data_IF_106308534416
#
_entry.id   IF_106308534416
#
_cell.length_a   1.000
_cell.length_b   1.000
_cell.length_c   1.000
_cell.angle_alpha   90.00
_cell.angle_beta   90.00
_cell.angle_gamma   90.00
#
_symmetry.space_group_name_H-M   'P 1'
#
loop_
_entity.id
_entity.type
_entity.pdbx_description
1 polymer ?
#
# COMPACT_ATOMS: atom_id res chain seq x y z
N UNK A 1 14.76 40.31 13.91
CA UNK A 1 16.17 40.59 14.80
C UNK A 1 15.69 39.12 15.84
N UNK A 2 16.94 38.62 15.85
CA UNK A 2 16.70 37.43 17.33
C UNK A 2 18.27 38.19 17.89
N UNK A 3 18.07 37.26 19.41
CA UNK A 3 19.04 37.83 20.31
C UNK A 3 20.11 36.88 20.20
N UNK A 4 21.15 36.30 21.19
CA UNK A 4 21.98 35.59 21.06
C UNK A 4 21.83 33.96 20.25
N UNK A 5 20.80 33.63 20.42
CA UNK A 5 20.24 32.48 19.58
C UNK A 5 18.51 32.69 19.35
N UNK A 6 18.17 31.67 18.19
CA UNK A 6 17.06 31.42 17.52
C UNK A 6 16.17 30.56 18.38
N UNK A 7 14.69 30.62 18.12
CA UNK A 7 14.12 30.20 19.36
C UNK A 7 14.23 28.15 18.54
N UNK A 8 14.29 27.50 19.85
CA UNK A 8 14.35 26.14 19.54
C UNK A 8 13.21 25.32 18.75
N UNK A 9 12.05 26.33 18.38
CA UNK A 9 11.06 25.89 17.52
C UNK A 9 11.09 25.76 16.35
N UNK A 10 12.24 26.34 15.68
CA UNK A 10 13.41 26.08 14.24
C UNK A 10 13.34 24.47 14.04
N UNK A 11 14.40 24.34 15.43
CA UNK A 11 14.78 22.40 15.39
C UNK A 11 13.34 21.94 14.96
N UNK A 12 12.55 21.78 15.85
CA UNK A 12 10.90 21.11 15.58
C UNK A 12 10.52 21.39 14.39
N UNK A 13 10.54 22.35 13.77
CA UNK A 13 9.94 22.34 12.31
C UNK A 13 10.94 21.92 11.64
N UNK A 14 12.17 21.75 11.71
CA UNK A 14 13.31 20.92 10.82
C UNK A 14 12.60 18.88 10.81
N UNK A 15 12.86 18.77 12.08
CA UNK A 15 12.70 17.34 12.60
C UNK A 15 10.97 16.94 11.99
N UNK A 16 10.56 17.67 12.26
CA UNK A 16 8.98 17.49 12.04
C UNK A 16 8.74 17.22 10.10
N UNK A 17 9.45 17.80 9.48
CA UNK A 17 9.51 17.68 8.32
C UNK A 17 10.33 16.66 7.72
N UNK A 18 11.23 16.24 8.29
CA UNK A 18 12.27 14.90 8.15
C UNK A 18 11.03 13.62 8.80
N UNK A 19 10.46 13.67 9.85
CA UNK A 19 9.50 12.80 10.23
C UNK A 19 8.29 12.48 9.05
N UNK A 20 7.95 13.70 7.97
CA UNK A 20 7.32 13.79 7.32
C UNK A 20 7.59 12.72 5.79
N UNK A 21 8.53 12.92 5.87
CA UNK A 21 9.44 11.71 4.75
C UNK A 21 9.50 10.98 5.24
N UNK A 22 9.82 10.65 6.04
CA UNK A 22 10.16 9.24 6.69
C UNK A 22 8.33 8.79 7.19
N UNK A 23 7.94 9.02 7.41
CA UNK A 23 6.27 8.64 6.92
C UNK A 23 5.98 8.02 6.06
N UNK A 24 6.12 8.76 4.93
CA UNK A 24 5.54 8.54 3.53
C UNK A 24 6.58 7.27 3.21
N UNK A 25 8.03 7.19 3.43
CA UNK A 25 8.58 5.76 3.02
C UNK A 25 8.01 4.42 3.55
N UNK A 26 8.20 5.00 5.18
CA UNK A 26 7.91 3.93 5.89
C UNK A 26 6.29 3.31 5.15
N UNK A 27 5.28 4.25 4.78
CA UNK A 27 3.98 3.72 4.07
C UNK A 27 4.25 3.35 2.64
N UNK A 28 5.31 3.59 2.11
CA UNK A 28 5.63 3.00 0.41
C UNK A 28 6.23 1.33 1.27
N UNK A 29 7.11 1.05 1.82
CA UNK A 29 7.41 -0.13 2.51
C UNK A 29 7.05 -0.82 2.98
N UNK A 30 5.62 -0.48 3.57
CA UNK A 30 4.33 -1.36 4.00
C UNK A 30 3.84 -1.92 2.90
N UNK A 31 3.86 -1.37 1.75
CA UNK A 31 2.85 -1.78 0.54
C UNK A 31 3.70 -2.49 -0.05
N UNK A 32 5.11 -2.33 -0.10
CA UNK A 32 6.26 -3.34 -0.87
C UNK A 32 6.23 -4.66 -0.02
N UNK A 33 5.97 -4.95 1.04
CA UNK A 33 6.37 -6.04 1.97
C UNK A 33 5.20 -6.73 1.88
N UNK A 34 3.62 -6.22 1.39
CA UNK A 34 2.42 -6.61 1.58
C UNK A 34 2.26 -7.74 0.35
N UNK A 35 2.57 -6.64 -1.33
CA UNK A 35 2.58 -7.17 -2.47
C UNK A 35 3.69 -8.29 -2.43
N UNK A 36 4.87 -7.72 -2.02
CA UNK A 36 6.12 -9.12 -1.80
C UNK A 36 5.23 -10.47 -0.81
N UNK A 37 4.46 -10.31 -0.19
CA UNK A 37 3.74 -11.84 0.92
C UNK A 37 3.09 -12.00 -0.79
N UNK A 38 2.04 -11.37 -1.50
CA UNK A 38 1.41 -11.98 -2.00
C UNK A 38 1.98 -12.58 -3.38
N UNK A 39 3.17 -12.17 -3.65
CA UNK A 39 4.04 -12.65 -4.73
C UNK A 39 4.19 -11.59 -5.60
N UNK A 40 3.75 -10.57 -5.68
CA UNK A 40 3.31 -9.59 -7.23
C UNK A 40 4.46 -8.98 -7.27
N UNK A 41 5.12 -8.42 -6.27
CA UNK A 41 6.36 -7.63 -6.74
C UNK A 41 7.26 -8.36 -5.81
N UNK A 42 8.48 -7.88 -5.85
CA UNK A 42 9.63 -8.24 -5.10
C UNK A 42 10.79 -7.02 -5.18
N UNK A 43 11.33 -6.51 -4.00
CA UNK A 43 12.44 -5.92 -4.49
C UNK A 43 14.14 -6.45 -4.82
N UNK A 44 14.53 -5.54 -5.11
CA UNK A 44 16.21 -6.46 -6.02
C UNK A 44 16.73 -7.14 -4.96
N UNK A 45 17.21 -8.34 -5.60
CA UNK A 45 17.56 -9.23 -5.06
C UNK A 45 19.69 -9.66 -5.65
N UNK A 46 20.34 -9.52 -4.32
CA UNK A 46 21.41 -9.57 -6.19
C UNK A 46 21.88 -10.69 -5.97
N UNK A 47 23.02 -11.37 -6.77
CA UNK A 47 23.24 -12.30 -7.16
C UNK A 47 23.77 -13.00 -6.12
N UNK A 48 24.68 -12.35 -4.82
CA UNK A 48 25.44 -13.01 -3.77
C UNK A 48 24.55 -12.88 -2.54
N UNK A 49 23.22 -12.24 -2.72
CA UNK A 49 22.80 -12.17 -1.24
C UNK A 49 21.92 -14.00 -1.05
N UNK A 50 22.24 -14.01 0.14
CA UNK A 50 21.67 -14.70 0.99
C UNK A 50 20.02 -14.69 1.78
N UNK A 51 19.14 -15.13 1.42
CA UNK A 51 17.57 -14.80 1.75
C UNK A 51 18.05 -15.63 2.71
N UNK A 52 18.00 -16.82 2.97
CA UNK A 52 18.06 -17.57 4.16
C UNK A 52 18.76 -19.09 4.27
N UNK A 53 19.76 -19.35 5.33
CA UNK A 53 20.27 -20.25 4.98
C UNK A 53 19.77 -21.25 5.37
N UNK A 54 18.40 -21.72 5.86
CA UNK A 54 17.29 -23.13 5.83
C UNK A 54 16.16 -23.13 4.40
N UNK A 55 16.36 -22.13 3.81
CA UNK A 55 15.28 -22.26 2.53
C UNK A 55 16.01 -20.81 1.45
N UNK A 56 16.85 -21.72 0.53
CA UNK A 56 17.69 -20.97 -0.47
C UNK A 56 16.51 -19.93 -1.14
N UNK A 57 15.28 -20.55 -1.53
CA UNK A 57 14.18 -19.57 -2.39
C UNK A 57 13.68 -18.66 -2.01
N UNK A 58 13.61 -18.47 -0.34
CA UNK A 58 13.32 -17.73 0.17
C UNK A 58 13.78 -16.04 0.28
N UNK A 59 12.83 -15.40 -0.40
CA UNK A 59 13.40 -13.59 -0.25
C UNK A 59 12.26 -12.70 0.41
N UNK A 60 13.18 -12.26 1.36
CA UNK A 60 12.36 -11.33 2.80
C UNK A 60 12.51 -10.19 1.87
N UNK A 61 11.68 -9.01 2.19
CA UNK A 61 11.88 -7.56 1.73
C UNK A 61 13.03 -6.25 3.02
N UNK A 62 13.72 -7.26 2.78
CA UNK A 62 14.84 -6.63 4.19
C UNK A 62 15.52 -4.98 4.20
N UNK A 63 14.92 -4.55 2.50
CA UNK A 63 15.36 -2.85 2.51
C UNK A 63 14.03 -2.13 2.70
N UNK A 64 13.03 -2.59 2.81
CA UNK A 64 11.57 -1.90 3.30
C UNK A 64 11.43 -2.40 4.55
N UNK A 65 11.45 -3.49 5.60
CA UNK A 65 11.80 -3.88 6.59
C UNK A 65 13.10 -2.48 7.14
N UNK A 66 13.73 -2.43 6.57
CA UNK A 66 14.90 -1.52 7.67
C UNK A 66 14.19 -0.29 7.07
N UNK A 67 13.77 0.28 5.48
CA UNK A 67 13.28 1.98 5.74
C UNK A 67 11.95 1.94 6.95
N UNK A 68 11.36 0.95 6.79
CA UNK A 68 10.18 1.26 8.02
C UNK A 68 10.85 1.49 9.78
N UNK A 69 12.11 0.28 9.77
CA UNK A 69 12.97 0.27 11.49
C UNK A 69 13.39 1.91 11.77
N UNK A 70 13.99 2.08 9.86
CA UNK A 70 14.29 3.47 10.48
C UNK A 70 13.49 5.16 10.58
N UNK A 71 12.24 4.99 10.10
CA UNK A 71 11.33 5.68 10.00
C UNK A 71 10.49 5.93 11.19
N UNK A 72 11.01 4.94 11.71
CA UNK A 72 9.79 4.51 13.79
C UNK A 72 10.62 5.40 14.18
N UNK A 73 12.14 5.16 14.01
CA UNK A 73 13.44 6.26 15.03
C UNK A 73 13.04 7.63 14.70
N UNK A 74 12.92 8.67 13.42
CA UNK A 74 13.00 9.60 13.08
C UNK A 74 11.67 10.25 13.48
N UNK A 75 10.44 9.34 13.33
CA UNK A 75 8.89 9.59 13.77
C UNK A 75 8.54 9.93 15.30
N UNK A 76 9.48 9.04 16.25
CA UNK A 76 9.82 9.24 17.02
C UNK A 76 10.67 10.66 17.98
N UNK A 77 11.17 10.22 16.78
CA UNK A 77 12.85 11.55 17.54
C UNK A 77 11.72 12.90 17.52
N UNK A 78 10.88 13.35 17.07
CA UNK A 78 10.24 14.65 17.06
C UNK A 78 9.85 14.82 18.24
N UNK A 79 9.40 14.03 19.28
CA UNK A 79 9.21 14.53 20.58
C UNK A 79 11.09 15.73 21.65
N UNK A 80 11.93 15.06 20.80
CA UNK A 80 13.09 15.68 21.47
C UNK A 80 13.11 17.20 21.44
N UNK A 81 13.12 17.51 20.27
CA UNK A 81 13.09 19.30 19.88
C UNK A 81 11.99 19.65 20.22
N UNK A 82 11.20 19.20 20.38
CA UNK A 82 9.46 19.46 20.87
C UNK A 82 9.79 19.61 22.31
N UNK A 83 9.90 18.76 23.23
CA UNK A 83 10.13 19.17 24.48
C UNK A 83 11.18 19.93 24.60
N UNK A 84 12.15 20.18 24.38
CA UNK A 84 13.70 20.87 24.30
C UNK A 84 13.28 22.72 24.25
N UNK A 85 12.19 23.17 22.69
CA UNK A 85 11.42 23.96 22.98
C UNK A 85 10.49 24.24 23.44
N UNK A 86 9.56 23.49 24.35
CA UNK A 86 8.62 23.82 25.57
C UNK A 86 9.07 24.31 26.68
N UNK A 87 10.70 23.38 26.95
CA UNK A 87 11.33 23.92 27.99
C UNK A 87 12.28 24.63 28.25
N UNK A 88 12.35 25.93 26.81
CA UNK A 88 13.45 26.48 27.22
C UNK A 88 13.04 27.52 27.83
N UNK A 89 14.02 28.49 28.35
CA UNK A 89 13.62 29.43 29.10
C UNK A 89 13.99 30.75 28.57
N UNK A 90 13.06 31.73 28.55
CA UNK A 90 13.52 33.04 28.44
C UNK A 90 13.91 32.95 26.93
N UNK A 91 15.19 33.36 26.60
CA UNK A 91 15.78 33.12 25.15
C UNK A 91 16.87 31.91 24.82
N UNK A 92 17.17 31.39 26.22
CA UNK A 92 18.12 30.45 26.37
C UNK A 92 18.30 29.50 27.75
N UNK A 93 18.36 27.91 26.97
CA UNK A 93 18.50 27.04 28.25
C UNK A 93 19.66 26.13 27.54
N UNK A 94 20.74 25.55 28.97
CA UNK A 94 21.63 25.06 28.17
C UNK A 94 21.06 23.59 27.99
N UNK A 95 19.84 23.29 28.41
CA UNK A 95 19.38 21.33 28.72
C UNK A 95 19.36 21.15 26.93
N UNK A 96 18.88 22.66 26.19
CA UNK A 96 19.12 21.71 24.73
C UNK A 96 19.96 21.30 24.06
N UNK A 97 21.02 21.48 24.48
CA UNK A 97 22.81 21.44 23.81
C UNK A 97 23.12 20.30 23.44
N UNK A 98 23.03 19.24 24.28
CA UNK A 98 23.41 17.97 24.12
C UNK A 98 22.35 17.49 23.30
N UNK A 99 21.00 17.08 24.00
CA UNK A 99 19.75 17.01 22.89
C UNK A 99 19.56 17.13 21.57
N UNK A 100 19.78 18.35 21.20
CA UNK A 100 19.74 18.89 20.01
C UNK A 100 21.28 18.87 19.02
N UNK A 101 22.26 18.24 19.48
CA UNK A 101 23.15 17.38 18.80
C UNK A 101 23.52 15.78 18.15
N UNK A 102 22.35 15.56 19.07
CA UNK A 102 21.53 13.66 19.23
C UNK A 102 20.67 13.40 18.03
N UNK A 103 19.82 14.53 18.59
CA UNK A 103 18.73 14.35 17.76
C UNK A 103 18.48 14.63 16.22
N UNK A 104 18.66 16.28 16.33
CA UNK A 104 18.82 16.31 14.66
C UNK A 104 19.83 15.84 13.86
N UNK A 105 21.19 15.55 14.22
CA UNK A 105 21.61 14.94 13.13
C UNK A 105 21.27 13.40 13.04
N UNK A 106 21.28 12.82 13.91
CA UNK A 106 20.19 11.46 13.59
C UNK A 106 19.26 11.49 13.15
N UNK A 107 18.07 12.02 12.93
CA UNK A 107 17.43 12.31 11.81
C UNK A 107 17.46 12.58 10.29
N UNK A 108 18.59 13.32 10.13
CA UNK A 108 19.36 13.54 8.99
C UNK A 108 19.93 12.00 8.66
N UNK A 109 20.54 11.57 9.36
CA UNK A 109 21.59 10.43 8.74
C UNK A 109 20.55 9.45 8.68
N UNK A 110 19.09 9.34 9.32
CA UNK A 110 18.45 8.30 9.24
C UNK A 110 17.43 8.47 7.63
N UNK A 111 16.93 9.46 7.97
CA UNK A 111 16.45 10.12 6.55
C UNK A 111 17.20 10.02 4.93
N UNK A 112 18.57 9.98 5.36
CA UNK A 112 19.74 10.15 3.85
C UNK A 112 19.65 8.72 3.86
N UNK A 113 19.67 7.50 5.14
CA UNK A 113 20.01 6.08 4.54
C UNK A 113 18.57 5.51 4.42
N UNK A 114 17.41 6.22 4.55
CA UNK A 114 16.25 5.97 4.51
C UNK A 114 15.99 5.79 2.46
N UNK A 115 16.44 7.41 2.56
CA UNK A 115 16.44 7.68 0.81
C UNK A 115 16.93 6.90 0.31
N UNK A 116 18.53 6.41 0.77
CA UNK A 116 19.22 5.36 -0.35
C UNK A 116 18.83 4.02 -0.02
N UNK A 117 17.69 3.65 0.57
CA UNK A 117 17.10 2.12 0.94
C UNK A 117 15.84 2.74 -0.56
N UNK A 118 15.10 3.70 -0.22
CA UNK A 118 14.02 3.81 -1.55
C UNK A 118 14.32 4.21 -2.63
N UNK A 119 15.35 4.65 -2.78
CA UNK A 119 16.21 4.72 -4.27
C UNK A 119 16.62 3.41 -4.65
N UNK A 120 17.00 2.64 -3.96
CA UNK A 120 17.82 0.78 -4.46
C UNK A 120 16.51 0.17 -4.87
N UNK A 121 15.51 0.47 -3.52
CA UNK A 121 14.26 -0.38 -3.94
C UNK A 121 13.48 -0.18 -5.40
N UNK A 122 13.26 1.30 -5.52
CA UNK A 122 12.48 1.51 -6.44
C UNK A 122 13.14 1.27 -8.09
N UNK A 123 14.46 1.38 -8.08
CA UNK A 123 15.04 1.22 -9.28
C UNK A 123 15.46 -0.44 -9.50
N UNK A 124 15.42 -1.31 -8.98
CA UNK A 124 15.53 -2.79 -8.60
C UNK A 124 14.34 -3.42 -8.61
N UNK A 125 13.00 -2.85 -8.85
CA UNK A 125 11.41 -3.29 -8.76
C UNK A 125 11.34 -4.19 -9.42
N UNK A 126 10.90 -5.60 -8.83
CA UNK A 126 10.39 -6.95 -10.10
C UNK A 126 9.41 -6.97 -9.81
N UNK A 127 8.36 -6.45 -11.33
CA UNK A 127 6.73 -7.00 -10.99
C UNK A 127 6.58 -8.54 -12.08
N UNK A 128 5.62 -9.10 -10.78
CA UNK A 128 5.15 -10.33 -11.66
C UNK A 128 3.97 -9.96 -12.47
N UNK A 129 3.51 -9.26 -13.46
CA UNK A 129 2.09 -9.27 -13.93
C UNK A 129 1.41 -10.22 -14.12
N UNK A 130 1.91 -11.43 -14.55
CA UNK A 130 0.74 -12.70 -14.51
C UNK A 130 0.56 -13.05 -12.92
N UNK A 131 1.65 -12.99 -12.28
CA UNK A 131 0.75 -13.31 -10.28
C UNK A 131 -0.42 -12.21 -10.32
N UNK A 132 -0.19 -10.57 -10.72
CA UNK A 132 -0.98 -9.84 -10.57
C UNK A 132 -2.42 -10.43 -11.40
N UNK A 133 -2.11 -10.15 -12.60
CA UNK A 133 -3.39 -10.70 -13.28
C UNK A 133 -4.51 -11.54 -12.79
N UNK A 134 -3.54 -12.84 -12.51
CA UNK A 134 -3.76 -14.58 -11.93
C UNK A 134 -4.96 -13.77 -10.70
N UNK A 135 -4.37 -12.71 -9.83
CA UNK A 135 -4.92 -12.65 -8.63
C UNK A 135 -6.05 -11.73 -9.11
N UNK A 136 -5.99 -10.68 -10.10
CA UNK A 136 -6.73 -9.44 -10.07
C UNK A 136 -8.38 -10.63 -10.76
N UNK A 137 -7.93 -11.38 -11.48
CA UNK A 137 -9.08 -12.65 -12.68
C UNK A 137 -9.85 -12.77 -11.58
N UNK A 138 -9.25 -13.41 -10.32
CA UNK A 138 -10.04 -14.21 -9.20
C UNK A 138 -11.41 -13.67 -8.66
N UNK A 139 -10.89 -12.13 -8.16
CA UNK A 139 -11.08 -10.85 -7.82
C UNK A 139 -13.03 -10.44 -8.62
N UNK A 140 -11.73 -10.10 -9.91
CA UNK A 140 -13.10 -9.29 -11.28
C UNK A 140 -14.39 -9.70 -11.15
N UNK A 141 -14.35 -10.81 -11.28
CA UNK A 141 -15.80 -11.39 -11.60
C UNK A 141 -17.08 -10.87 -10.28
N UNK A 142 -16.47 -10.67 -9.16
CA UNK A 142 -17.04 -10.61 -8.25
C UNK A 142 -17.22 -8.41 -8.34
N UNK A 143 -16.15 -7.74 -8.84
CA UNK A 143 -15.96 -6.60 -8.69
C UNK A 143 -16.85 -6.04 -9.88
N UNK A 144 -16.93 -6.82 -11.14
CA UNK A 144 -18.08 -6.26 -12.23
C UNK A 144 -19.17 -6.46 -11.83
N UNK A 145 -19.81 -7.25 -11.05
CA UNK A 145 -21.08 -7.46 -10.81
C UNK A 145 -21.66 -6.26 -10.78
N UNK A 146 -21.61 -4.75 -9.99
CA UNK A 146 -22.20 -3.66 -10.58
C UNK A 146 -22.62 -2.97 -12.07
N UNK A 147 -21.31 -3.56 -12.83
CA UNK A 147 -21.32 -2.83 -14.28
C UNK A 147 -22.43 -3.98 -14.94
N UNK A 148 -22.17 -5.24 -14.73
CA UNK A 148 -23.30 -6.39 -15.39
C UNK A 148 -24.57 -5.98 -14.74
N UNK A 149 -24.79 -5.35 -13.44
CA UNK A 149 -26.13 -5.19 -13.10
C UNK A 149 -26.78 -4.10 -14.24
N UNK A 150 -26.05 -2.90 -14.04
CA UNK A 150 -26.02 -1.90 -14.86
C UNK A 150 -26.37 -2.22 -16.32
N UNK A 151 -25.84 -3.23 -17.28
CA UNK A 151 -26.16 -3.87 -18.59
C UNK A 151 -27.40 -4.50 -18.81
N UNK A 152 -27.50 -4.93 -17.56
CA UNK A 152 -29.28 -5.75 -17.47
C UNK A 152 -30.34 -4.97 -17.14
N UNK A 153 -29.99 -4.07 -16.50
CA UNK A 153 -30.66 -2.68 -16.37
C UNK A 153 -30.93 -2.02 -17.69
N UNK A 154 -29.88 -1.90 -18.64
CA UNK A 154 -30.18 -1.14 -19.98
C UNK A 154 -30.91 -2.22 -20.76
N UNK A 155 -31.04 -3.23 -20.45
CA UNK A 155 -31.82 -4.64 -21.45
C UNK A 155 -33.02 -4.69 -20.90
N UNK A 156 -33.69 -3.74 -19.69
CA UNK A 156 -34.89 -4.18 -19.37
C UNK A 156 -35.42 -4.13 -17.63
N UNK A 157 -34.08 -4.79 -17.48
CA UNK A 157 -34.25 -5.55 -16.06
C UNK A 157 -34.54 -4.80 -14.77
N UNK A 158 -35.46 -5.27 -14.13
CA UNK A 158 -35.96 -4.12 -12.77
C UNK A 158 -34.32 -4.17 -11.63
N UNK A 159 -33.69 -2.68 -11.38
CA UNK A 159 -33.00 -2.32 -11.11
C UNK A 159 -33.03 -3.41 -9.17
N UNK A 160 -33.72 -3.66 -8.71
CA UNK A 160 -33.94 -3.66 -7.38
C UNK A 160 -34.36 -5.50 -7.20
N UNK A 161 -34.68 -5.82 -8.12
CA UNK A 161 -34.72 -7.35 -7.97
C UNK A 161 -33.48 -7.93 -8.70
N UNK A 162 -33.19 -7.08 -9.55
CA UNK A 162 -31.78 -7.57 -10.09
C UNK A 162 -30.42 -7.63 -9.22
N UNK A 163 -30.37 -6.56 -8.15
CA UNK A 163 -29.65 -6.14 -7.33
C UNK A 163 -29.79 -7.61 -6.30
N UNK A 164 -31.31 -8.15 -5.91
CA UNK A 164 -31.25 -9.10 -4.80
C UNK A 164 -30.86 -10.10 -5.16
N UNK A 165 -31.01 -10.37 -6.68
CA UNK A 165 -30.34 -11.30 -7.35
C UNK A 165 -29.12 -11.58 -7.10
N UNK A 166 -28.08 -10.90 -7.78
CA UNK A 166 -27.18 -10.37 -7.16
C UNK A 166 -26.29 -11.08 -6.18
N UNK A 167 -26.77 -10.31 -5.33
CA UNK A 167 -26.05 -10.37 -3.92
C UNK A 167 -26.04 -12.01 -3.39
N UNK A 168 -27.48 -12.45 -3.73
CA UNK A 168 -27.82 -13.90 -3.54
C UNK A 168 -26.53 -15.02 -4.22
N UNK A 169 -26.28 -14.83 -5.30
CA UNK A 169 -25.56 -15.19 -6.54
C UNK A 169 -24.03 -15.33 -6.02
N UNK A 170 -23.86 -13.66 -5.51
CA UNK A 170 -22.56 -13.44 -4.90
C UNK A 170 -22.41 -14.28 -3.62
N UNK A 171 -23.24 -14.17 -2.69
CA UNK A 171 -23.08 -15.57 -1.53
C UNK A 171 -22.67 -16.54 -1.92
N UNK A 172 -23.47 -17.21 -3.10
CA UNK A 172 -23.29 -18.85 -3.34
C UNK A 172 -21.97 -18.93 -3.94
N UNK A 173 -21.78 -17.89 -4.73
CA UNK A 173 -20.04 -18.35 -5.52
C UNK A 173 -19.07 -17.77 -4.26
N UNK A 174 -19.15 -17.00 -3.50
CA UNK A 174 -18.50 -16.09 -2.23
C UNK A 174 -18.23 -17.77 -1.43
N UNK A 175 -19.70 -18.66 -1.14
CA UNK A 175 -19.30 -20.05 0.18
C UNK A 175 -18.34 -20.60 -0.98
N UNK A 176 -18.48 -20.79 -2.21
CA UNK A 176 -18.07 -22.13 -2.99
C UNK A 176 -16.43 -21.35 -3.31
N UNK A 177 -16.31 -20.36 -2.96
CA UNK A 177 -14.39 -20.03 -3.12
C UNK A 177 -13.80 -19.90 -1.66
N UNK A 178 -14.72 -19.44 -1.11
CA UNK A 178 -14.34 -19.63 0.89
C UNK A 178 -14.41 -20.84 1.37
N UNK A 179 -15.40 -21.57 1.24
CA UNK A 179 -15.80 -23.01 2.11
C UNK A 179 -14.85 -23.81 1.61
N UNK A 180 -15.46 -23.83 0.55
CA UNK A 180 -15.12 -25.03 -0.80
C UNK A 180 -13.53 -25.15 -1.31
N UNK A 181 -12.90 -24.11 -1.72
CA UNK A 181 -11.68 -23.52 -1.83
C UNK A 181 -12.04 -23.72 -3.63
N UNK A 182 -12.35 -23.90 -4.38
CA UNK A 182 -13.07 -23.93 -5.18
C UNK A 182 -13.09 -22.17 -5.90
N UNK A 183 -12.89 -22.61 -7.52
CA UNK A 183 -13.08 -21.09 -8.79
C UNK A 183 -14.15 -20.88 -8.43
N UNK A 184 -14.22 -19.20 -8.60
CA UNK A 184 -15.10 -18.23 -8.64
C UNK A 184 -16.07 -18.53 -9.90
N UNK A 185 -17.53 -18.76 -9.67
CA UNK A 185 -18.17 -19.51 -10.84
C UNK A 185 -20.08 -18.04 -10.74
N UNK A 186 -19.32 -16.73 -10.54
CA UNK A 186 -20.62 -16.10 -10.33
C UNK A 186 -21.05 -15.60 -11.78
N UNK A 187 -20.07 -15.85 -12.53
CA UNK A 187 -20.54 -15.08 -14.12
C UNK A 187 -21.30 -16.42 -14.65
N UNK A 188 -20.97 -18.03 -14.44
CA UNK A 188 -21.69 -18.94 -15.11
C UNK A 188 -23.40 -18.94 -14.08
N UNK A 189 -22.99 -18.18 -12.82
CA UNK A 189 -24.57 -18.12 -12.23
C UNK A 189 -26.02 -16.95 -12.41
N UNK A 190 -24.62 -15.81 -13.16
CA UNK A 190 -25.61 -14.88 -13.71
C UNK A 190 -26.00 -15.51 -15.00
N UNK A 191 -25.43 -15.94 -15.64
CA UNK A 191 -25.74 -16.17 -16.88
C UNK A 191 -26.84 -17.22 -17.53
N UNK A 192 -26.70 -18.18 -15.86
CA UNK A 192 -28.24 -18.77 -15.79
C UNK A 192 -29.32 -18.28 -15.42
N UNK A 193 -29.52 -17.57 -15.13
CA UNK A 193 -30.34 -16.57 -14.52
C UNK A 193 -31.23 -16.37 -15.25
N UNK A 194 -32.33 -16.24 -15.80
CA UNK A 194 -32.86 -15.75 -16.73
C UNK A 194 -33.37 -14.30 -16.50
N UNK A 195 -33.34 -13.63 -15.11
CA UNK A 195 -33.32 -11.96 -15.13
C UNK A 195 -32.88 -11.53 -15.53
N UNK A 196 -31.46 -11.76 -15.65
CA UNK A 196 -31.00 -10.86 -16.01
C UNK A 196 -30.53 -10.71 -17.80
N UNK A 197 -31.22 -11.65 -18.55
CA UNK A 197 -30.86 -11.53 -19.67
C UNK A 197 -29.97 -11.39 -20.48
N UNK A 198 -28.53 -12.02 -20.00
CA UNK A 198 -27.37 -11.75 -20.72
C UNK A 198 -26.77 -12.81 -20.62
N UNK A 199 -26.09 -13.19 -21.43
CA UNK A 199 -24.74 -14.80 -22.20
C UNK A 199 -23.67 -14.39 -21.19
N UNK A 200 -23.03 -15.79 -21.09
CA UNK A 200 -21.74 -15.69 -20.78
C UNK A 200 -20.86 -14.91 -21.59
N UNK A 201 -20.85 -14.94 -23.00
CA UNK A 201 -20.09 -14.01 -23.62
C UNK A 201 -20.52 -12.53 -23.16
N UNK A 202 -21.61 -12.32 -23.49
CA UNK A 202 -21.50 -10.51 -23.05
C UNK A 202 -20.96 -10.01 -21.35
N UNK A 203 -21.56 -11.35 -20.76
CA UNK A 203 -20.30 -11.10 -19.07
C UNK A 203 -18.76 -10.87 -19.18
N UNK A 204 -18.38 -11.46 -20.12
CA UNK A 204 -16.63 -11.57 -20.21
C UNK A 204 -16.40 -10.40 -20.94
N UNK A 205 -17.23 -9.51 -21.45
CA UNK A 205 -16.69 -8.41 -21.94
C UNK A 205 -16.42 -7.06 -20.73
N UNK A 206 -17.07 -7.38 -19.64
CA UNK A 206 -16.76 -6.59 -18.12
C UNK A 206 -15.50 -7.58 -17.80
N UNK A 207 -14.79 -8.41 -18.09
CA UNK A 207 -13.53 -8.94 -17.28
C UNK A 207 -11.93 -8.71 -18.14
N UNK A 208 -12.29 -7.20 -18.76
CA UNK A 208 -11.13 -6.38 -18.74
C UNK A 208 -10.80 -5.78 -17.49
N UNK A 209 -9.38 -6.02 -16.83
CA UNK A 209 -8.95 -4.88 -15.68
C UNK A 209 -8.84 -3.56 -15.83
N UNK A 210 -8.54 -3.49 -17.66
CA UNK A 210 -8.14 -1.94 -17.72
C UNK A 210 -9.22 -1.00 -17.71
N UNK A 211 -10.85 -2.04 -17.66
CA UNK A 211 -12.15 -1.26 -17.69
C UNK A 211 -12.37 -0.60 -16.19
N UNK A 212 -11.18 -0.87 -15.10
CA UNK A 212 -11.43 -0.93 -13.37
C UNK A 212 -10.27 0.38 -12.86
N UNK A 213 -9.64 0.53 -13.63
CA UNK A 213 -8.44 1.31 -13.11
C UNK A 213 -8.20 2.92 -12.97
N UNK A 214 -9.11 2.93 -13.51
CA UNK A 214 -9.88 4.68 -13.51
C UNK A 214 -8.66 5.52 -13.94
N UNK A 215 -8.32 6.32 -13.07
CA UNK A 215 -7.37 7.70 -13.34
C UNK A 215 -5.86 6.78 -13.39
N UNK A 216 -5.86 5.80 -13.02
CA UNK A 216 -3.82 5.64 -12.43
C UNK A 216 -2.82 5.62 -13.74
N UNK A 217 -3.43 5.05 -15.25
CA UNK A 217 -2.99 5.47 -16.29
C UNK A 217 -2.07 7.37 -16.39
N UNK A 218 -3.15 8.36 -15.50
CA UNK A 218 -2.71 9.68 -15.72
C UNK A 218 -2.04 10.33 -14.79
N UNK A 219 -1.80 9.39 -13.63
CA UNK A 219 -1.22 9.52 -12.37
C UNK A 219 0.10 9.49 -12.51
#
# INVERSE_FOLDING_TARGET
VSGQTYSRKVDTKVVNVLAGIAASAHKFSNDIRLLQHLKEIEEPFEKTQIGSSAMAYKRNPMRSERIASLANYVMSDVMNPAITSATQWFERTLDDSANKRMSVPEAFLAVDGILDLYLNVVDGLVVYDKVIYKHIMAELPFMATENIMMDAVKAGGDRQELHERIRTLSMEAGRRVKVEGLDNNILELIAADPAFNLTLEDLQKNMDPSLYTGRSKWQ
#
